data_IF_994090225358
#
_entry.id   IF_994090225358
#
_cell.length_a   1.000
_cell.length_b   1.000
_cell.length_c   1.000
_cell.angle_alpha   90.00
_cell.angle_beta   90.00
_cell.angle_gamma   90.00
#
_symmetry.space_group_name_H-M   'P 1'
#
loop_
_entity.id
_entity.type
_entity.pdbx_description
1 polymer ?
#
# COMPACT_ATOMS: atom_id res chain seq x y z
N UNK A 1 20.27 -4.95 -11.32
CA UNK A 1 20.89 -4.72 -10.02
C UNK A 1 21.01 -5.53 -8.86
N UNK A 2 22.12 -5.82 -7.88
CA UNK A 2 22.10 -7.11 -7.43
C UNK A 2 21.84 -6.47 -5.80
N UNK A 3 20.44 -6.74 -5.06
CA UNK A 3 20.31 -6.45 -4.27
C UNK A 3 20.30 -7.56 -2.78
N UNK A 4 21.18 -7.50 -1.99
CA UNK A 4 21.53 -8.30 -0.65
C UNK A 4 20.40 -8.71 -0.20
N UNK A 5 20.60 -10.05 0.14
CA UNK A 5 19.23 -10.73 1.01
C UNK A 5 18.69 -9.93 1.91
N UNK A 6 19.54 -9.36 3.14
CA UNK A 6 19.04 -8.47 3.59
C UNK A 6 18.66 -7.11 3.98
N UNK A 7 18.75 -6.37 2.57
CA UNK A 7 18.11 -5.28 1.99
C UNK A 7 16.80 -5.89 1.35
N UNK A 8 16.45 -6.60 0.56
CA UNK A 8 15.37 -7.86 0.01
C UNK A 8 14.68 -7.64 1.35
N UNK A 9 14.91 -8.37 2.10
CA UNK A 9 14.19 -8.67 4.08
C UNK A 9 13.55 -6.93 4.35
N UNK A 10 14.24 -5.89 4.05
CA UNK A 10 13.83 -4.84 4.65
C UNK A 10 12.92 -3.97 3.75
N UNK A 11 13.44 -4.15 2.47
CA UNK A 11 12.82 -3.95 1.11
C UNK A 11 10.96 -4.41 1.04
N UNK A 12 11.02 -6.00 1.41
CA UNK A 12 9.80 -6.39 1.48
C UNK A 12 8.98 -5.74 3.01
N UNK A 13 9.38 -5.44 3.83
CA UNK A 13 9.09 -4.57 4.90
C UNK A 13 8.13 -3.64 4.64
N UNK A 14 8.40 -2.97 3.43
CA UNK A 14 8.13 -1.79 2.97
C UNK A 14 7.48 -1.93 2.45
N UNK A 15 6.62 -3.06 2.20
CA UNK A 15 5.70 -3.86 1.34
C UNK A 15 5.99 -3.79 -0.22
N UNK A 16 7.22 -4.01 -0.73
CA UNK A 16 7.64 -4.25 -2.16
C UNK A 16 7.37 -5.91 -2.15
N UNK A 17 6.26 -6.70 -3.18
CA UNK A 17 6.23 -7.68 -3.57
C UNK A 17 7.75 -8.14 -4.41
N UNK A 18 7.86 -10.21 -4.47
CA UNK A 18 8.86 -10.37 -4.99
C UNK A 18 8.66 -10.07 -6.66
N UNK A 19 7.58 -9.40 -7.30
CA UNK A 19 7.45 -9.38 -8.64
C UNK A 19 8.00 -7.87 -8.58
N UNK A 20 8.25 -6.53 -7.71
CA UNK A 20 8.89 -5.61 -7.94
C UNK A 20 10.53 -5.16 -8.30
N UNK A 21 11.04 -6.66 -7.47
CA UNK A 21 12.22 -6.42 -7.61
C UNK A 21 12.98 -7.22 -9.00
N UNK A 22 12.00 -7.15 -9.61
CA UNK A 22 12.16 -7.15 -11.24
C UNK A 22 12.53 -5.95 -11.89
N UNK A 23 11.59 -5.29 -11.15
CA UNK A 23 11.60 -3.54 -11.90
C UNK A 23 12.83 -2.96 -11.31
N UNK A 24 13.90 -3.83 -10.32
CA UNK A 24 14.88 -2.83 -10.49
C UNK A 24 16.24 -2.77 -10.69
N UNK A 25 16.62 -2.10 -12.02
CA UNK A 25 17.20 -1.77 -12.87
C UNK A 25 18.39 -1.17 -12.67
N UNK A 26 18.32 0.10 -11.85
CA UNK A 26 19.45 0.75 -11.43
C UNK A 26 18.91 2.14 -11.90
N UNK A 27 18.33 2.53 -13.18
CA UNK A 27 17.76 3.78 -13.59
C UNK A 27 16.88 4.15 -13.72
N UNK A 28 15.88 3.49 -13.53
CA UNK A 28 14.38 3.89 -13.43
C UNK A 28 13.77 3.50 -11.98
N UNK A 29 14.32 2.18 -11.40
CA UNK A 29 14.06 1.71 -10.07
C UNK A 29 15.66 1.37 -9.56
N UNK A 30 15.21 1.80 -8.32
CA UNK A 30 16.79 2.02 -7.54
C UNK A 30 16.36 2.00 -5.84
N UNK A 31 17.15 1.55 -4.85
CA UNK A 31 17.53 2.01 -3.79
C UNK A 31 18.86 2.08 -3.03
N UNK A 32 18.71 2.72 -2.11
CA UNK A 32 19.46 3.21 -1.31
C UNK A 32 19.80 2.71 0.48
N UNK A 33 20.69 1.69 1.08
CA UNK A 33 20.84 1.12 1.94
C UNK A 33 21.37 2.32 3.00
N UNK A 34 21.16 2.47 4.29
CA UNK A 34 22.31 3.58 5.14
C UNK A 34 21.76 2.51 6.78
N UNK A 35 22.77 1.94 7.78
CA UNK A 35 22.61 1.42 8.36
C UNK A 35 22.06 1.99 9.67
N UNK A 36 22.21 3.79 9.04
CA UNK A 36 21.31 4.28 10.40
C UNK A 36 19.70 4.20 9.90
N UNK A 37 19.65 5.06 8.68
CA UNK A 37 18.17 5.42 8.55
C UNK A 37 17.42 4.57 7.59
N UNK A 38 18.54 2.92 7.20
CA UNK A 38 17.51 1.95 6.81
C UNK A 38 17.42 1.76 5.22
N UNK A 39 15.97 1.49 4.56
CA UNK A 39 16.07 1.31 3.13
C UNK A 39 15.44 2.43 2.39
N UNK A 40 15.72 3.22 1.57
CA UNK A 40 15.12 3.92 0.78
C UNK A 40 14.74 3.31 -0.53
N UNK A 41 13.81 3.91 -1.55
CA UNK A 41 13.50 3.17 -2.96
C UNK A 41 13.21 4.30 -3.40
N UNK A 42 14.03 4.52 -4.96
CA UNK A 42 14.13 5.47 -5.90
C UNK A 42 13.06 4.74 -6.76
N UNK A 43 11.92 5.11 -7.32
CA UNK A 43 10.68 4.84 -8.22
C UNK A 43 9.88 6.17 -8.30
N UNK A 44 10.75 7.28 -9.06
CA UNK A 44 9.70 8.29 -9.66
C UNK A 44 8.73 8.18 -10.64
N UNK A 45 8.60 6.95 -10.95
CA UNK A 45 7.26 6.67 -11.95
C UNK A 45 6.30 5.79 -11.21
N UNK A 46 6.07 4.91 -9.99
CA UNK A 46 5.71 3.86 -9.38
C UNK A 46 5.24 2.95 -10.12
N UNK A 47 6.46 2.33 -10.37
CA UNK A 47 6.65 0.87 -11.02
C UNK A 47 6.76 -0.67 -10.26
N UNK A 48 6.79 0.36 -8.62
CA UNK A 48 6.81 -0.93 -8.07
C UNK A 48 4.89 -0.42 -6.94
N UNK A 49 5.13 -1.45 -6.41
CA UNK A 49 4.04 -1.98 -5.33
C UNK A 49 4.25 -1.23 -4.31
N UNK A 50 5.14 -0.27 -3.93
CA UNK A 50 5.40 0.50 -2.54
C UNK A 50 3.97 1.31 -2.50
N UNK A 51 3.56 1.71 -1.43
CA UNK A 51 2.34 2.09 -1.29
C UNK A 51 2.24 3.61 -0.15
N UNK A 52 3.45 4.20 0.11
CA UNK A 52 3.49 5.40 0.54
C UNK A 52 4.25 6.39 -0.47
N UNK A 53 4.29 8.02 0.03
CA UNK A 53 4.65 8.44 -1.15
C UNK A 53 6.21 8.59 -1.00
N UNK A 54 5.96 8.79 -2.18
CA UNK A 54 7.46 9.32 -3.28
C UNK A 54 7.44 10.57 -3.65
N UNK A 55 8.54 10.84 -2.77
CA UNK A 55 8.96 12.63 -2.91
C UNK A 55 9.10 13.32 -4.55
N UNK A 56 9.24 14.57 -4.73
CA UNK A 56 9.45 15.18 -6.01
C UNK A 56 10.33 14.87 -6.56
N UNK A 57 11.77 14.77 -5.80
CA UNK A 57 12.95 13.99 -6.24
C UNK A 57 12.88 12.51 -6.85
N UNK A 58 11.64 11.62 -6.43
CA UNK A 58 11.61 10.18 -7.16
C UNK A 58 11.87 9.22 -6.12
N UNK A 59 12.22 9.81 -4.69
CA UNK A 59 12.95 8.91 -3.57
C UNK A 59 11.74 8.82 -2.45
N UNK A 60 11.69 7.54 -2.04
CA UNK A 60 10.79 7.42 -0.97
C UNK A 60 11.26 7.80 0.37
N UNK A 61 10.94 8.13 1.32
CA UNK A 61 11.32 8.37 2.71
C UNK A 61 12.46 6.96 3.47
N UNK A 62 13.28 7.06 4.12
CA UNK A 62 13.89 6.03 4.87
C UNK A 62 12.81 5.18 5.06
N UNK A 63 13.07 3.79 5.26
CA UNK A 63 12.32 3.13 6.23
C UNK A 63 12.60 3.41 7.98
N UNK A 64 13.61 3.80 8.54
CA UNK A 64 13.66 3.81 10.01
C UNK A 64 13.34 5.05 10.03
N UNK A 65 13.03 6.12 9.10
CA UNK A 65 12.51 7.07 9.74
C UNK A 65 11.08 7.52 9.57
N UNK A 66 10.65 6.15 9.40
CA UNK A 66 9.19 6.00 9.56
C UNK A 66 7.91 7.10 9.77
N UNK A 67 8.03 7.82 8.07
CA UNK A 67 6.79 9.04 8.29
C UNK A 67 5.66 8.52 8.01
N UNK A 68 4.87 8.35 9.06
CA UNK A 68 3.88 7.05 10.13
C UNK A 68 2.56 7.97 9.71
N UNK A 69 2.78 8.98 8.97
CA UNK A 69 1.43 10.63 8.98
C UNK A 69 0.52 9.82 8.00
N UNK A 70 0.80 8.82 6.77
CA UNK A 70 -0.21 7.87 6.60
C UNK A 70 -1.36 6.91 6.93
N UNK A 71 -0.10 6.00 7.20
CA UNK A 71 -0.49 4.99 7.85
C UNK A 71 -1.56 4.88 9.68
N UNK A 72 -0.43 6.37 10.27
CA UNK A 72 -0.96 6.93 11.57
C UNK A 72 -2.71 7.64 10.96
N UNK A 73 -2.91 8.05 10.20
CA UNK A 73 -4.07 8.88 9.94
C UNK A 73 -5.60 7.48 9.31
N UNK A 74 -4.32 6.97 8.86
CA UNK A 74 -5.39 5.38 7.99
C UNK A 74 -6.21 4.44 9.42
N UNK A 75 -4.84 4.27 10.45
CA UNK A 75 -5.22 3.58 11.00
C UNK A 75 -6.43 4.02 12.15
N UNK A 76 -6.79 4.89 12.54
CA UNK A 76 -7.88 5.68 13.26
C UNK A 76 -8.90 5.04 12.16
N UNK A 77 -8.99 5.02 11.18
CA UNK A 77 -10.20 4.95 10.16
C UNK A 77 -10.47 3.71 9.78
N UNK A 78 -9.20 2.70 10.19
CA UNK A 78 -9.26 1.10 9.48
C UNK A 78 -10.07 0.40 10.67
N UNK A 79 -9.78 1.24 12.11
CA UNK A 79 -9.86 0.72 13.51
C UNK A 79 -11.48 0.71 13.48
N UNK A 80 -12.12 2.07 13.15
CA UNK A 80 -13.41 2.33 13.03
C UNK A 80 -14.20 1.30 11.83
N UNK A 81 -13.47 1.10 11.12
CA UNK A 81 -14.29 0.50 9.84
C UNK A 81 -14.30 -1.02 10.23
N UNK A 82 -13.29 -1.45 10.96
CA UNK A 82 -13.43 -3.39 11.38
C UNK A 82 -14.44 -3.29 12.86
N UNK A 83 -14.33 -1.85 13.31
CA UNK A 83 -15.24 -2.22 14.48
C UNK A 83 -16.91 -2.23 14.06
N UNK A 84 -17.06 -1.42 13.24
CA UNK A 84 -18.33 -1.10 12.06
C UNK A 84 -18.60 -2.27 11.55
N UNK A 85 -17.62 -2.83 10.47
CA UNK A 85 -17.75 -4.39 10.22
C UNK A 85 -17.57 -5.63 11.18
N UNK A 86 -17.05 -5.60 12.08
CA UNK A 86 -17.45 -7.01 13.18
C UNK A 86 -19.13 -6.62 14.16
N UNK A 87 -19.61 -5.23 13.65
CA UNK A 87 -20.75 -5.07 14.51
C UNK A 87 -21.85 -5.48 13.16
N UNK A 88 -22.18 -5.27 12.24
CA UNK A 88 -22.73 -5.53 11.05
C UNK A 88 -22.32 -6.77 10.68
N UNK A 89 -23.71 -7.34 10.38
CA UNK A 89 -24.28 -8.54 10.00
C UNK A 89 -24.10 -8.53 8.59
N UNK A 90 -23.17 -9.13 8.01
CA UNK A 90 -22.72 -8.90 6.47
C UNK A 90 -24.02 -9.65 5.94
N UNK A 91 -25.07 -8.88 5.11
CA UNK A 91 -25.99 -9.19 4.64
C UNK A 91 -25.86 -10.37 3.79
N UNK A 92 -26.80 -11.17 3.56
CA UNK A 92 -26.53 -12.17 2.53
C UNK A 92 -26.73 -12.15 0.85
N UNK A 93 -25.86 -12.40 0.39
CA UNK A 93 -25.87 -12.50 -1.04
C UNK A 93 -27.15 -11.96 -1.67
N UNK A 94 -28.60 -13.10 -1.08
CA UNK A 94 -29.91 -12.98 -1.47
C UNK A 94 -30.44 -11.31 -0.57
N UNK A 95 -30.17 -10.58 -0.03
CA UNK A 95 -30.24 -9.68 0.75
C UNK A 95 -29.63 -8.34 -0.32
N UNK A 96 -28.12 -8.82 -0.28
CA UNK A 96 -27.46 -7.81 -1.18
C UNK A 96 -28.00 -7.77 -2.64
N UNK A 97 -28.66 -8.80 -3.36
CA UNK A 97 -29.29 -8.88 -4.52
C UNK A 97 -31.44 -8.33 -4.75
N UNK A 98 -31.69 -8.18 -3.33
CA UNK A 98 -32.59 -7.54 -3.31
C UNK A 98 -32.53 -6.32 -2.92
N UNK A 99 -31.85 -6.09 -2.40
CA UNK A 99 -31.77 -4.73 -1.99
C UNK A 99 -30.79 -3.63 -3.79
N UNK A 100 -30.01 -4.10 -4.13
CA UNK A 100 -29.74 -4.27 -5.14
C UNK A 100 -30.97 -3.77 -6.91
N UNK A 101 -32.16 -4.74 -6.79
CA UNK A 101 -32.95 -5.09 -7.27
C UNK A 101 -34.14 -3.70 -6.96
N UNK A 102 -33.96 -3.48 -5.85
CA UNK A 102 -35.21 -2.42 -5.40
C UNK A 102 -34.55 -1.35 -5.54
N UNK A 103 -33.29 -0.95 -5.57
CA UNK A 103 -32.67 0.36 -5.99
C UNK A 103 -32.53 0.47 -7.40
N UNK A 104 -32.31 -0.13 -8.26
CA UNK A 104 -32.37 0.00 -9.79
C UNK A 104 -33.69 -0.20 -10.08
N UNK A 105 -34.41 -0.77 -9.74
CA UNK A 105 -35.85 -0.94 -10.22
C UNK A 105 -36.50 0.33 -10.08
N UNK A 106 -36.17 1.77 -9.66
CA UNK A 106 -36.83 2.46 -9.13
C UNK A 106 -36.36 4.19 -10.30
N UNK A 107 -35.32 3.77 -11.65
CA UNK A 107 -35.14 4.35 -12.74
C UNK A 107 -35.60 4.00 -13.68
N UNK A 108 -36.75 3.45 -13.63
CA UNK A 108 -37.20 2.82 -15.02
C UNK A 108 -38.80 3.06 -15.51
N UNK A 109 -39.41 4.11 -14.94
CA UNK A 109 -40.74 4.48 -15.71
C UNK A 109 -40.86 6.33 -15.88
#
# INVERSE_FOLDING_TARGET
MKIPEEHKKLLKELGLGDKDFQCFDGESVSYEFDETRGVRIYDPYYRTSYQEFIEVDGWSSWSLEKDTFMSDLLEETRAEVERVQATIEKPSQEEIAKAMQKRFSKKGV
#
